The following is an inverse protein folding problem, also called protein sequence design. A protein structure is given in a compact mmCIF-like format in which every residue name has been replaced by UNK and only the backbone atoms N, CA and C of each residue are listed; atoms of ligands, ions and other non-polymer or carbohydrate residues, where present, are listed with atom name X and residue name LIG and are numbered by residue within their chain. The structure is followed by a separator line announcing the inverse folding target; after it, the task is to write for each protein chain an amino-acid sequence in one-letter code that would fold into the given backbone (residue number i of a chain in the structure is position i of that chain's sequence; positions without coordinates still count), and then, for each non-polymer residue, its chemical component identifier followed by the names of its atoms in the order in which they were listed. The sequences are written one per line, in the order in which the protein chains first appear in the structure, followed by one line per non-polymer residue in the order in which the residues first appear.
data_IF_823320955501
#
_entry.id   IF_823320955501
#
_cell.length_a   1.000
_cell.length_b   1.000
_cell.length_c   1.000
_cell.angle_alpha   90.00
_cell.angle_beta   90.00
_cell.angle_gamma   90.00
#
_symmetry.space_group_name_H-M   'P 1'
#
loop_
_entity.id
_entity.type
_entity.pdbx_description
1 polymer ?
#
# COMPACT_ATOMS: atom_id res chain seq x y z
N UNK A 1 -22.25 8.16 8.94
CA UNK A 1 -22.54 7.09 7.59
C UNK A 1 -21.15 6.47 6.67
N UNK A 2 -21.34 5.15 6.97
CA UNK A 2 -19.42 4.61 6.27
C UNK A 2 -19.48 4.93 4.97
N UNK A 3 -18.82 5.62 4.10
CA UNK A 3 -18.32 6.32 2.69
C UNK A 3 -17.50 4.64 2.49
N UNK A 4 -18.08 4.35 1.45
CA UNK A 4 -17.71 2.80 1.32
C UNK A 4 -16.64 3.24 0.03
N UNK A 5 -15.94 3.56 -0.35
CA UNK A 5 -15.15 4.34 -1.15
C UNK A 5 -14.72 2.79 -1.86
N UNK A 6 -14.62 2.78 -2.98
CA UNK A 6 -13.60 0.71 -3.77
C UNK A 6 -12.59 1.45 -4.22
N UNK A 7 -11.57 0.53 -4.13
CA UNK A 7 -10.29 1.21 -4.19
C UNK A 7 -10.06 1.58 -5.65
N UNK A 8 -11.24 0.94 -6.40
CA UNK A 8 -11.32 1.39 -8.39
C UNK A 8 -11.46 3.12 -8.12
N UNK A 9 -12.10 3.52 -7.66
CA UNK A 9 -12.74 4.83 -7.26
C UNK A 9 -11.56 5.76 -7.21
N UNK A 10 -10.53 5.07 -6.22
CA UNK A 10 -9.21 5.89 -5.82
C UNK A 10 -8.30 6.17 -6.51
N UNK A 11 -8.26 5.25 -7.78
CA UNK A 11 -6.99 4.65 -8.97
C UNK A 11 -6.84 5.37 -9.71
N UNK A 12 -8.35 5.82 -10.12
CA UNK A 12 -8.64 6.19 -11.94
C UNK A 12 -8.32 5.76 -13.06
N UNK A 13 -8.45 4.31 -12.90
CA UNK A 13 -7.89 2.97 -14.25
C UNK A 13 -8.78 2.47 -14.02
N UNK A 14 -9.04 1.20 -14.99
CA UNK A 14 -9.71 0.18 -14.91
C UNK A 14 -8.31 -0.87 -14.72
N UNK A 15 -8.16 -1.14 -13.44
CA UNK A 15 -7.37 -2.07 -13.19
C UNK A 15 -8.39 -3.39 -13.08
N UNK A 16 -8.24 -4.64 -13.19
CA UNK A 16 -9.05 -6.15 -12.77
C UNK A 16 -8.53 -6.16 -11.92
N UNK A 17 -8.74 -5.53 -10.43
CA UNK A 17 -8.83 -6.05 -9.51
C UNK A 17 -9.44 -6.89 -8.84
N UNK A 18 -10.13 -7.68 -9.37
CA UNK A 18 -10.17 -9.64 -9.10
C UNK A 18 -9.41 -10.21 -9.45
N UNK A 19 -8.59 -10.04 -9.88
CA UNK A 19 -6.90 -11.03 -10.26
C UNK A 19 -6.11 -10.31 -9.91
N UNK A 20 -5.15 -10.11 -9.27
CA UNK A 20 -3.75 -9.66 -9.76
C UNK A 20 -2.42 -10.74 -9.56
N UNK A 21 -1.79 -10.44 -10.01
CA UNK A 21 -0.40 -11.57 -9.53
C UNK A 21 0.60 -10.52 -8.94
N UNK A 22 1.43 -11.29 -8.48
CA UNK A 22 2.74 -11.19 -7.31
C UNK A 22 3.80 -11.45 -7.81
N UNK A 23 5.13 -11.32 -7.92
CA UNK A 23 6.59 -11.63 -8.72
C UNK A 23 7.04 -12.03 -7.25
N UNK A 24 7.39 -11.40 -6.20
CA UNK A 24 8.09 -11.47 -5.22
C UNK A 24 7.18 -11.16 -3.34
N UNK A 25 7.06 -11.95 -2.25
CA UNK A 25 6.38 -11.53 -1.37
C UNK A 25 7.12 -11.64 -0.17
N UNK A 26 6.87 -10.98 0.86
CA UNK A 26 7.91 -10.75 2.03
C UNK A 26 6.72 -10.39 3.49
N UNK A 27 6.95 -10.92 4.45
CA UNK A 27 6.47 -10.26 5.55
C UNK A 27 7.29 -11.18 7.02
N UNK A 28 7.24 -10.61 7.88
CA UNK A 28 7.75 -11.28 8.81
C UNK A 28 6.13 -12.09 9.31
N UNK A 29 6.15 -12.79 10.19
CA UNK A 29 5.34 -13.46 11.26
C UNK A 29 5.31 -14.37 12.39
N UNK A 30 4.41 -13.44 13.13
CA UNK A 30 4.19 -14.04 14.69
C UNK A 30 2.87 -14.49 14.58
N UNK A 31 3.02 -15.73 14.67
CA UNK A 31 1.88 -16.89 14.79
C UNK A 31 1.88 -17.92 16.62
N UNK A 32 0.66 -17.80 17.11
CA UNK A 32 0.75 -18.20 18.29
C UNK A 32 -0.78 -19.12 18.57
N UNK A 33 -1.19 -19.42 19.50
CA UNK A 33 -2.63 -19.55 19.61
C UNK A 33 -3.70 -19.10 19.66
N UNK A 34 -4.49 -18.79 18.54
CA UNK A 34 -5.72 -18.11 18.12
C UNK A 34 -5.44 -16.80 17.39
N UNK A 35 -4.22 -16.57 17.15
CA UNK A 35 -3.97 -15.17 16.16
C UNK A 35 -2.69 -15.25 15.05
N UNK A 36 -2.79 -14.35 14.67
CA UNK A 36 -1.29 -14.25 13.27
C UNK A 36 -1.85 -12.93 13.43
N UNK A 37 0.13 -12.36 13.56
CA UNK A 37 0.55 -10.71 13.35
C UNK A 37 1.61 -10.55 11.99
N UNK A 38 1.11 -9.84 11.59
CA UNK A 38 2.40 -9.45 10.15
C UNK A 38 3.03 -8.13 10.54
N UNK A 39 4.54 -8.75 9.92
CA UNK A 39 5.17 -6.98 10.35
C UNK A 39 5.80 -7.07 8.70
N UNK A 40 6.49 -6.00 8.69
CA UNK A 40 7.23 -5.53 7.51
C UNK A 40 6.72 -6.23 6.22
N UNK A 41 5.31 -6.40 5.90
CA UNK A 41 4.77 -7.58 4.81
C UNK A 41 5.16 -6.30 3.46
N UNK A 42 5.37 -7.21 2.52
CA UNK A 42 5.68 -6.43 0.94
C UNK A 42 4.98 -7.73 0.02
N UNK A 43 4.17 -6.80 -0.81
CA UNK A 43 3.86 -8.18 -2.45
C UNK A 43 4.70 -6.86 -3.70
N UNK A 44 5.27 -7.72 -4.25
CA UNK A 44 5.51 -6.81 -5.64
C UNK A 44 5.25 -7.54 -6.65
N UNK A 45 4.09 -6.80 -7.99
CA UNK A 45 3.67 -7.18 -9.34
C UNK A 45 4.01 -6.57 -10.01
N UNK A 46 3.90 -6.63 -11.53
CA UNK A 46 3.94 -6.12 -12.55
C UNK A 46 3.38 -4.51 -12.51
N UNK A 47 1.48 -5.19 -12.06
CA UNK A 47 0.71 -3.68 -12.09
C UNK A 47 0.64 -2.75 -10.60
N UNK A 48 0.87 -3.85 -9.60
CA UNK A 48 0.86 -3.33 -8.22
C UNK A 48 1.77 -3.67 -7.37
N UNK A 49 1.88 -2.99 -6.07
CA UNK A 49 2.67 -3.29 -5.10
C UNK A 49 1.66 -3.01 -3.96
N UNK A 50 1.56 -3.57 -2.65
CA UNK A 50 1.31 -3.51 -1.51
C UNK A 50 2.47 -3.29 -0.34
N UNK A 51 2.22 -2.57 0.66
CA UNK A 51 3.12 -2.80 1.96
C UNK A 51 1.63 -3.25 2.81
N UNK A 52 1.91 -3.74 4.09
CA UNK A 52 0.73 -4.68 4.96
C UNK A 52 1.17 -5.05 6.46
N UNK A 53 0.98 -4.31 7.43
CA UNK A 53 1.66 -4.90 8.83
C UNK A 53 0.07 -4.50 9.80
N UNK A 54 0.25 -5.70 11.06
CA UNK A 54 -0.62 -5.36 11.67
C UNK A 54 -1.30 -6.68 12.45
N UNK A 55 -2.24 -7.19 12.96
CA UNK A 55 -3.01 -8.30 13.28
C UNK A 55 -4.19 -8.85 12.62
N UNK A 56 -3.59 -9.66 11.37
CA UNK A 56 -4.31 -10.43 10.57
C UNK A 56 -5.75 -11.22 10.74
N UNK A 57 -5.84 -11.55 12.33
CA UNK A 57 -6.58 -12.40 13.57
C UNK A 57 -6.00 -12.18 14.88
N UNK A 58 -7.14 -12.48 15.87
CA UNK A 58 -6.66 -12.55 17.06
C UNK A 58 -7.32 -13.27 17.80
N UNK A 59 -7.38 -13.64 18.67
CA UNK A 59 -8.44 -15.03 19.31
C UNK A 59 -9.35 -14.65 19.54
N UNK A 60 -10.23 -13.72 18.88
CA UNK A 60 -12.04 -13.33 19.27
C UNK A 60 -12.08 -13.29 17.67
N UNK A 61 -11.26 -13.35 16.77
CA UNK A 61 -11.16 -13.32 15.15
C UNK A 61 -11.43 -11.84 14.76
N UNK A 62 -10.82 -10.77 15.28
CA UNK A 62 -10.90 -9.76 15.16
C UNK A 62 -9.33 -9.85 14.46
N UNK A 63 -9.62 -8.54 13.12
CA UNK A 63 -8.50 -7.86 12.22
C UNK A 63 -8.08 -6.90 12.51
N UNK A 64 -7.24 -6.01 12.46
CA UNK A 64 -6.60 -4.77 12.40
C UNK A 64 -5.22 -4.52 11.72
N UNK A 65 -5.48 -4.59 10.52
CA UNK A 65 -4.13 -4.15 9.30
C UNK A 65 -4.82 -2.70 8.87
N UNK A 66 -3.27 -2.61 8.69
CA UNK A 66 -2.72 -1.10 7.87
C UNK A 66 -2.35 -1.78 6.60
N UNK A 67 -2.14 -1.19 5.64
CA UNK A 67 -0.97 -1.24 4.24
C UNK A 67 -1.16 -0.25 3.55
N UNK A 68 -0.47 0.01 2.58
CA UNK A 68 -0.15 1.12 1.61
C UNK A 68 -0.68 0.46 0.00
N UNK A 69 -1.11 0.35 -0.55
CA UNK A 69 -1.57 0.08 -2.19
C UNK A 69 -0.82 1.06 -3.00
N UNK A 70 0.30 0.19 -3.94
CA UNK A 70 0.53 1.51 -4.95
C UNK A 70 0.41 0.85 -6.14
N UNK A 71 -0.36 1.53 -6.81
CA UNK A 71 -0.57 1.58 -8.19
C UNK A 71 0.79 1.62 -9.19
N UNK A 72 1.29 0.96 -10.12
CA UNK A 72 2.68 1.35 -10.91
C UNK A 72 2.78 2.17 -11.77
N UNK A 73 1.73 2.98 -12.45
CA UNK A 73 1.16 4.47 -12.86
C UNK A 73 1.65 5.19 -12.13
N UNK A 74 2.02 5.31 -10.65
CA UNK A 74 2.05 5.95 -9.97
C UNK A 74 3.06 6.24 -9.43
N UNK A 75 4.03 5.48 -10.24
CA UNK A 75 5.33 6.29 -10.19
C UNK A 75 5.92 6.90 -11.46
N UNK A 76 5.39 6.99 -12.68
CA UNK A 76 5.69 8.24 -13.56
C UNK A 76 4.93 9.45 -13.41
N UNK A 77 4.11 9.96 -12.48
CA UNK A 77 3.46 11.05 -12.40
C UNK A 77 4.35 12.48 -12.27
N UNK A 78 5.68 12.52 -11.50
CA UNK A 78 6.37 13.74 -11.53
C UNK A 78 7.17 13.80 -12.09
N UNK A 79 7.30 13.27 -13.32
CA UNK A 79 8.42 13.38 -14.36
C UNK A 79 8.51 13.53 -15.77
N UNK A 80 6.89 13.71 -16.41
CA UNK A 80 6.26 14.23 -17.53
C UNK A 80 6.30 15.39 -18.18
N UNK A 81 6.06 16.12 -17.38
CA UNK A 81 5.03 17.31 -17.83
C UNK A 81 5.49 18.85 -17.06
N UNK A 82 6.48 19.14 -16.59
CA UNK A 82 7.17 20.89 -16.34
C UNK A 82 8.77 20.79 -17.33
N UNK A 83 8.09 21.60 -18.10
CA UNK A 83 9.99 21.84 -19.41
C UNK A 83 10.42 22.77 -18.21
N UNK A 84 9.97 23.60 -17.32
CA UNK A 84 10.54 24.85 -16.85
C UNK A 84 10.99 25.40 -15.37
N UNK A 85 11.35 24.51 -14.56
CA UNK A 85 12.07 24.77 -13.77
C UNK A 85 13.19 23.61 -13.25
N UNK A 86 14.53 23.95 -13.59
CA UNK A 86 15.81 23.57 -14.15
C UNK A 86 16.85 24.06 -12.48
N UNK A 87 16.25 24.54 -11.43
CA UNK A 87 16.94 25.16 -10.32
C UNK A 87 16.64 24.90 -9.00
N UNK A 88 15.05 24.32 -9.14
CA UNK A 88 14.39 24.29 -7.39
C UNK A 88 14.32 23.16 -7.21
N UNK A 89 15.43 22.29 -7.81
CA UNK A 89 15.25 21.00 -7.49
C UNK A 89 16.72 20.97 -6.44
N UNK A 90 16.46 22.11 -5.23
CA UNK A 90 17.27 21.54 -4.02
C UNK A 90 17.36 20.27 -3.55
N UNK A 91 18.57 19.50 -4.04
CA UNK A 91 18.74 18.02 -3.62
C UNK A 91 17.64 16.80 -3.83
N UNK A 92 17.25 17.24 -5.46
CA UNK A 92 15.58 17.00 -5.18
C UNK A 92 15.22 15.14 -5.07
N UNK A 93 15.60 14.74 -3.72
CA UNK A 93 15.18 12.91 -3.78
C UNK A 93 14.45 13.27 -3.25
N UNK A 94 12.77 14.12 -3.14
CA UNK A 94 11.42 13.35 -2.79
C UNK A 94 10.46 13.70 -3.63
N UNK A 95 10.80 13.33 -4.24
CA UNK A 95 9.80 12.59 -6.07
C UNK A 95 8.62 11.92 -5.48
N UNK A 96 7.86 12.37 -4.45
CA UNK A 96 6.82 10.74 -3.63
C UNK A 96 6.14 10.29 -4.53
N UNK A 97 6.18 8.94 -3.97
CA UNK A 97 4.66 7.62 -4.75
C UNK A 97 4.08 8.24 -4.06
N UNK A 98 3.04 8.15 -5.27
CA UNK A 98 1.19 8.30 -4.61
C UNK A 98 0.87 7.12 -4.71
N UNK A 99 0.76 6.31 -3.01
CA UNK A 99 0.14 5.22 -2.37
C UNK A 99 -1.27 5.75 -1.72
N UNK A 100 -2.45 4.41 -1.59
CA UNK A 100 -3.34 4.30 -1.14
C UNK A 100 -3.37 3.98 -0.23
N UNK A 101 -3.64 4.48 1.06
CA UNK A 101 -3.32 3.86 2.14
C UNK A 101 -4.31 3.61 3.05
N UNK A 102 -5.01 2.47 3.59
CA UNK A 102 -5.97 1.42 3.85
C UNK A 102 -5.64 1.08 5.11
N UNK A 103 -7.26 0.92 6.16
CA UNK A 103 -7.14 0.48 7.17
C UNK A 103 -8.46 -0.77 7.22
N UNK A 104 -7.91 -2.13 7.32
CA UNK A 104 -8.65 -3.20 7.61
C UNK A 104 -9.13 -3.36 9.21
N UNK A 105 -10.17 -3.27 9.60
CA UNK A 105 -10.51 -3.32 11.23
C UNK A 105 -12.21 -4.18 10.69
N UNK A 106 -12.11 -5.05 12.16
CA UNK A 106 -13.88 -6.03 12.67
C UNK A 106 -13.67 -7.24 12.83
N UNK A 107 -14.29 -7.83 12.43
CA UNK A 107 -14.42 -9.63 12.08
C UNK A 107 -13.20 -10.01 10.79
N UNK A 108 -12.34 -10.78 11.38
CA UNK A 108 -11.51 -11.25 9.85
C UNK A 108 -11.88 -11.68 9.06
N UNK A 109 -13.32 -12.30 8.81
CA UNK A 109 -13.94 -12.67 7.73
C UNK A 109 -14.39 -11.92 7.10
N UNK A 110 -15.31 -10.29 7.33
CA UNK A 110 -15.87 -9.52 7.08
C UNK A 110 -15.54 -8.24 7.81
N UNK A 111 -14.08 -8.01 7.55
CA UNK A 111 -13.62 -6.06 7.91
C UNK A 111 -13.99 -5.02 7.04
N UNK A 112 -14.16 -3.94 7.83
CA UNK A 112 -14.39 -2.73 7.53
C UNK A 112 -13.20 -2.45 6.75
N UNK A 113 -13.51 -1.47 5.43
CA UNK A 113 -12.01 -1.17 4.82
C UNK A 113 -12.27 0.47 4.79
N UNK A 114 -11.45 0.93 5.06
CA UNK A 114 -10.86 2.10 5.28
C UNK A 114 -9.95 2.69 4.52
N UNK A 115 -9.78 4.05 3.73
CA UNK A 115 -9.34 4.60 2.80
C UNK A 115 -8.89 6.00 2.92
N UNK A 116 -7.62 6.37 3.07
CA UNK A 116 -6.89 7.60 2.96
C UNK A 116 -6.66 7.75 1.63
N UNK A 117 -7.67 8.64 0.58
CA UNK A 117 -7.11 8.67 -0.97
C UNK A 117 -5.92 9.60 -1.05
N UNK A 118 -5.63 10.55 0.09
CA UNK A 118 -4.63 11.82 0.17
C UNK A 118 -3.32 11.38 0.61
N UNK A 119 -2.48 10.27 0.48
CA UNK A 119 -1.60 10.02 1.37
C UNK A 119 -0.38 10.21 0.32
N UNK A 120 0.15 10.44 0.66
CA UNK A 120 1.64 10.88 -0.15
C UNK A 120 2.46 10.17 1.10
N UNK A 121 3.04 8.97 0.70
CA UNK A 121 4.24 7.78 1.72
C UNK A 121 5.26 8.69 1.39
N UNK A 122 5.63 8.69 2.72
CA UNK A 122 7.08 9.23 3.01
C UNK A 122 8.55 8.05 2.75
N UNK A 123 9.50 8.37 2.21
CA UNK A 123 10.79 7.54 1.80
C UNK A 123 10.96 6.62 2.59
N UNK A 124 10.85 6.32 3.71
CA UNK A 124 11.32 5.23 4.63
C UNK A 124 11.00 4.07 4.07
N UNK A 125 10.06 3.81 4.34
CA UNK A 125 9.37 2.53 3.81
C UNK A 125 10.20 1.79 2.33
N UNK A 126 10.19 2.62 1.82
CA UNK A 126 10.38 2.52 0.22
C UNK A 126 12.13 2.23 0.19
N UNK A 127 12.75 2.87 1.05
CA UNK A 127 14.69 2.45 1.03
C UNK A 127 14.35 0.75 0.99
N UNK A 128 13.78 0.28 2.01
CA UNK A 128 13.86 -1.46 1.87
C UNK A 128 13.22 -2.38 0.53
N UNK A 129 12.22 -1.37 -0.23
CA UNK A 129 11.58 -2.30 -0.87
C UNK A 129 12.56 -2.72 -2.02
N UNK A 130 13.41 -0.80 -2.73
CA UNK A 130 14.79 -1.13 -3.21
C UNK A 130 16.11 -1.68 -2.67
N UNK A 131 16.36 -1.73 -1.70
CA UNK A 131 17.36 -2.55 -1.46
C UNK A 131 17.66 -3.74 -1.24
N UNK A 132 16.48 -4.66 -1.84
CA UNK A 132 16.91 -6.14 -2.25
C UNK A 132 17.15 -6.67 -2.90
N UNK A 133 18.51 -6.63 -3.59
CA UNK A 133 18.98 -6.72 -4.60
C UNK A 133 19.64 -8.79 -4.61
#
# INVERSE_FOLDING_TARGET
AGDTRSLNEAVKGNIDTSRVQFERGFAEIDKGSGYLRLANGLLRGPRIGTTFQGTLYDPNNNMDMTGTFMPVYGLNRIFGELPLFGPLLGNGRDRGLIGVTYRLRGNANKPTLNVNPLSVVAPGIFRSIFEYR
#
